data_IF_978433790184
#
_entry.id   IF_978433790184
#
_cell.length_a   1.000
_cell.length_b   1.000
_cell.length_c   1.000
_cell.angle_alpha   90.00
_cell.angle_beta   90.00
_cell.angle_gamma   90.00
#
_symmetry.space_group_name_H-M   'P 1'
#
loop_
_entity.id
_entity.type
_entity.pdbx_description
1 polymer ?
#
# COMPACT_ATOMS: atom_id res chain seq x y z
N UNK A 1 8.44 7.19 16.28
CA UNK A 1 9.58 6.17 15.62
C UNK A 1 9.79 6.57 14.03
N UNK A 2 11.48 6.43 13.85
CA UNK A 2 11.68 6.22 12.32
C UNK A 2 10.56 5.68 11.89
N UNK A 3 10.36 6.27 10.16
CA UNK A 3 9.56 5.99 9.95
C UNK A 3 10.30 5.50 8.23
N UNK A 4 10.37 4.50 7.62
CA UNK A 4 10.65 4.32 6.01
C UNK A 4 10.17 4.63 5.16
N UNK A 5 11.15 5.29 3.98
CA UNK A 5 10.12 6.01 2.89
C UNK A 5 9.00 4.74 2.36
N UNK A 6 8.22 5.40 1.44
CA UNK A 6 7.61 4.56 0.45
C UNK A 6 8.12 3.11 -0.04
N UNK A 7 8.97 3.86 -0.83
CA UNK A 7 9.96 2.55 -1.52
C UNK A 7 10.79 1.25 -0.41
N UNK A 8 11.46 2.11 0.44
CA UNK A 8 11.55 1.01 1.29
C UNK A 8 11.02 0.23 2.59
N UNK A 9 9.82 0.49 2.23
CA UNK A 9 8.38 -0.02 3.08
C UNK A 9 7.93 -1.21 2.50
N UNK A 10 7.89 -1.00 0.63
CA UNK A 10 7.12 -1.83 -0.24
C UNK A 10 8.65 -2.56 -0.70
N UNK A 11 9.77 -2.80 -0.10
CA UNK A 11 11.02 -3.24 -0.27
C UNK A 11 10.84 -4.52 0.17
N UNK A 12 11.15 -3.77 1.81
CA UNK A 12 11.23 -4.75 3.08
C UNK A 12 9.70 -5.49 2.87
N UNK A 13 8.24 -5.10 2.61
CA UNK A 13 7.01 -5.66 2.79
C UNK A 13 7.30 -7.22 1.36
N UNK A 14 7.37 -6.92 0.18
CA UNK A 14 7.86 -7.31 -0.91
C UNK A 14 8.72 -8.74 -1.01
N UNK A 15 9.91 -8.52 -0.08
CA UNK A 15 10.32 -9.42 0.16
C UNK A 15 9.63 -10.64 0.93
N UNK A 16 8.82 -10.33 1.43
CA UNK A 16 7.63 -11.19 2.39
C UNK A 16 6.45 -11.72 1.77
N UNK A 17 6.50 -11.29 0.03
CA UNK A 17 5.72 -11.69 -0.77
C UNK A 17 4.26 -10.53 -1.00
N UNK A 18 4.27 -9.45 0.48
CA UNK A 18 3.18 -8.68 -0.48
C UNK A 18 3.58 -8.47 -1.80
N UNK A 19 2.31 -8.24 -2.50
CA UNK A 19 1.88 -8.17 -3.90
C UNK A 19 2.01 -6.25 -3.94
N UNK A 20 2.71 -5.59 -4.68
CA UNK A 20 2.58 -4.06 -5.18
C UNK A 20 2.82 -4.03 -6.88
N UNK A 21 1.98 -2.67 -7.33
CA UNK A 21 2.02 -2.82 -8.82
C UNK A 21 3.97 -2.28 -9.11
N UNK A 22 4.63 -2.53 -10.27
CA UNK A 22 5.49 -2.33 -10.89
C UNK A 22 5.24 -0.81 -10.46
N UNK A 23 6.83 0.02 -10.22
CA UNK A 23 7.37 1.09 -9.74
C UNK A 23 8.31 1.74 -10.75
N UNK A 24 8.49 2.61 -10.83
CA UNK A 24 9.94 3.58 -11.29
C UNK A 24 10.19 4.60 -10.14
N UNK A 25 11.32 4.69 -9.96
CA UNK A 25 12.24 5.27 -9.04
C UNK A 25 13.00 6.23 -9.97
N UNK A 26 12.69 7.64 -10.24
CA UNK A 26 12.85 8.27 -11.28
C UNK A 26 13.44 10.47 -10.47
N UNK A 27 13.91 10.93 -11.28
CA UNK A 27 14.67 12.39 -10.41
C UNK A 27 14.49 13.62 -11.65
N UNK A 28 13.53 13.12 -12.57
CA UNK A 28 13.38 14.30 -13.47
C UNK A 28 12.03 14.18 -14.31
N UNK A 29 11.62 14.76 -14.84
CA UNK A 29 9.66 15.02 -15.51
C UNK A 29 9.93 14.14 -17.05
N UNK A 30 10.89 14.08 -17.24
CA UNK A 30 11.39 13.35 -18.62
C UNK A 30 11.69 11.75 -18.44
N UNK A 31 12.58 11.76 -17.48
CA UNK A 31 12.49 10.09 -16.91
C UNK A 31 11.33 10.15 -16.45
N UNK A 32 9.97 10.92 -15.55
CA UNK A 32 8.58 10.16 -15.42
C UNK A 32 7.65 9.87 -16.67
N UNK A 33 8.09 10.56 -17.29
CA UNK A 33 7.64 10.55 -19.16
C UNK A 33 8.05 9.12 -19.49
N UNK A 34 9.24 8.83 -19.22
CA UNK A 34 9.46 7.81 -20.09
C UNK A 34 8.99 6.22 -19.43
N UNK A 35 9.31 6.25 -18.32
CA UNK A 35 8.28 5.38 -17.11
C UNK A 35 7.08 5.08 -17.13
N UNK A 36 6.07 6.34 -17.37
CA UNK A 36 4.89 6.66 -18.08
C UNK A 36 4.31 5.88 -19.09
N UNK A 37 5.07 5.80 -20.01
CA UNK A 37 5.09 5.30 -21.55
C UNK A 37 5.67 3.82 -21.64
N UNK A 38 6.67 3.59 -20.23
CA UNK A 38 6.78 2.13 -20.64
C UNK A 38 5.33 0.97 -19.50
N UNK A 39 5.00 2.16 -18.73
CA UNK A 39 3.85 1.80 -17.61
C UNK A 39 2.19 1.47 -18.22
N UNK A 40 2.48 1.99 -19.78
CA UNK A 40 1.17 2.30 -19.98
C UNK A 40 -0.38 3.66 -19.14
N UNK A 41 -0.69 4.36 -20.06
CA UNK A 41 -1.71 5.19 -19.15
C UNK A 41 -2.70 4.69 -18.85
N UNK A 42 -3.13 5.26 -17.52
CA UNK A 42 -3.43 6.68 -16.43
C UNK A 42 -2.31 6.09 -15.58
N UNK A 43 -1.50 6.98 -15.01
CA UNK A 43 -0.52 6.69 -14.56
C UNK A 43 -0.64 7.57 -12.96
N UNK A 44 -0.23 6.98 -11.76
CA UNK A 44 0.32 7.58 -10.82
C UNK A 44 1.78 8.47 -10.54
N UNK A 45 2.12 9.61 -10.61
CA UNK A 45 3.02 10.15 -9.69
C UNK A 45 3.13 10.82 -8.43
N UNK A 46 3.97 10.26 -7.83
CA UNK A 46 4.34 10.32 -6.17
C UNK A 46 5.38 11.24 -6.01
N UNK A 47 5.66 12.35 -5.11
CA UNK A 47 7.01 12.55 -4.48
C UNK A 47 7.24 11.38 -3.51
N UNK A 48 8.78 10.88 -3.48
CA UNK A 48 9.22 10.23 -2.77
C UNK A 48 10.61 11.27 -1.82
N UNK A 49 10.64 10.43 -1.02
CA UNK A 49 12.17 10.71 -0.16
C UNK A 49 12.15 10.22 1.11
N UNK A 50 13.35 9.88 1.87
CA UNK A 50 13.56 9.04 2.76
C UNK A 50 12.88 9.96 4.46
N UNK A 51 12.67 11.20 4.11
CA UNK A 51 11.77 12.22 5.12
C UNK A 51 10.78 12.84 4.66
N UNK A 52 9.63 12.22 3.72
CA UNK A 52 8.97 12.50 3.20
C UNK A 52 7.52 10.86 3.79
N UNK A 53 7.02 11.41 4.67
CA UNK A 53 5.36 10.53 5.16
C UNK A 53 4.28 11.29 4.77
N UNK A 54 3.41 10.65 5.32
CA UNK A 54 1.64 11.58 4.72
C UNK A 54 1.43 12.19 3.58
N UNK A 55 2.00 11.61 1.97
CA UNK A 55 1.77 11.85 1.09
C UNK A 55 0.46 12.95 0.64
N UNK A 56 -0.21 12.06 0.84
CA UNK A 56 -1.92 12.34 0.19
C UNK A 56 -1.88 13.80 1.14
N UNK A 57 -1.65 13.79 2.24
CA UNK A 57 -2.31 15.11 3.16
C UNK A 57 -1.11 16.08 2.80
N UNK A 58 -0.54 15.92 2.07
CA UNK A 58 0.64 17.09 2.02
C UNK A 58 0.23 17.30 0.46
N UNK A 59 -0.12 16.60 -0.17
CA UNK A 59 -0.77 17.27 -1.40
C UNK A 59 0.31 16.73 -2.60
N UNK A 60 1.20 15.74 -2.34
CA UNK A 60 2.65 15.14 -3.02
C UNK A 60 2.19 13.94 -3.64
N UNK A 61 0.83 13.62 -4.16
CA UNK A 61 0.40 12.14 -5.25
C UNK A 61 -0.51 13.04 -6.23
N UNK A 62 -0.35 12.96 -7.45
CA UNK A 62 -1.05 13.05 -8.91
C UNK A 62 -1.43 12.11 -9.30
N UNK A 63 -2.68 11.52 -8.99
CA UNK A 63 -3.30 10.74 -9.63
C UNK A 63 -4.00 10.80 -11.12
N UNK A 64 -4.61 9.30 -11.55
CA UNK A 64 -5.33 9.59 -13.18
C UNK A 64 -4.32 10.49 -14.35
N UNK A 65 -3.67 10.36 -14.48
CA UNK A 65 -2.66 11.22 -15.77
C UNK A 65 -2.20 10.20 -16.77
N UNK A 66 -3.06 10.89 -17.92
CA UNK A 66 -3.17 9.98 -19.24
C UNK A 66 -2.52 10.77 -20.30
N UNK A 67 -1.52 11.41 -19.72
CA UNK A 67 -0.96 11.78 -21.04
C UNK A 67 0.48 12.41 -20.65
N UNK A 68 1.62 12.39 -21.88
CA UNK A 68 2.97 12.66 -21.51
C UNK A 68 2.99 14.47 -20.86
N UNK A 69 1.97 14.83 -21.19
CA UNK A 69 2.15 16.50 -20.71
C UNK A 69 1.92 16.54 -19.65
N UNK A 70 0.55 15.81 -19.16
CA UNK A 70 -0.07 15.80 -18.04
C UNK A 70 1.31 15.47 -16.77
N UNK A 71 2.02 13.80 -17.02
CA UNK A 71 3.12 13.21 -16.65
C UNK A 71 4.05 14.42 -16.10
N UNK A 72 4.54 15.33 -17.53
CA UNK A 72 5.54 16.32 -16.89
C UNK A 72 5.02 17.48 -16.24
N UNK A 73 3.64 18.25 -16.06
CA UNK A 73 3.14 18.66 -15.39
C UNK A 73 3.14 18.62 -13.79
N UNK A 74 2.64 17.61 -13.74
CA UNK A 74 2.36 17.16 -12.46
C UNK A 74 4.16 16.77 -11.81
N UNK A 75 4.97 15.84 -12.65
CA UNK A 75 6.55 16.02 -11.97
C UNK A 75 7.29 16.94 -11.56
N UNK A 76 6.82 18.73 -12.52
CA UNK A 76 7.56 19.82 -12.62
C UNK A 76 6.53 20.41 -10.94
N UNK A 77 5.27 20.06 -11.05
CA UNK A 77 4.61 21.12 -9.42
C UNK A 77 5.25 19.97 -8.32
N UNK A 78 5.02 19.08 -8.15
CA UNK A 78 5.60 17.86 -7.65
C UNK A 78 7.36 18.43 -6.99
N UNK A 79 8.03 18.26 -7.93
CA UNK A 79 8.98 18.67 -7.18
C UNK A 79 9.41 20.30 -6.96
N UNK A 80 9.07 21.00 -7.78
CA UNK A 80 8.98 22.33 -6.81
C UNK A 80 8.32 22.57 -5.52
N UNK A 81 6.88 21.46 -4.84
CA UNK A 81 6.86 21.90 -4.09
C UNK A 81 7.38 20.35 -3.20
N UNK A 82 8.61 20.55 -3.05
CA UNK A 82 9.38 19.54 -2.19
C UNK A 82 10.53 20.98 -1.26
N UNK A 83 10.48 20.69 -0.25
CA UNK A 83 10.82 21.40 1.24
C UNK A 83 12.08 21.01 1.56
N UNK A 84 13.14 21.78 1.98
CA UNK A 84 14.45 21.58 2.37
C UNK A 84 14.82 20.31 3.82
N UNK A 85 13.63 20.31 4.71
CA UNK A 85 13.35 19.43 5.24
C UNK A 85 13.48 17.48 4.34
N UNK A 86 12.65 17.70 3.40
CA UNK A 86 12.81 16.56 2.83
C UNK A 86 13.61 15.44 2.54
N UNK A 87 15.09 16.85 2.40
CA UNK A 87 16.28 15.65 1.97
C UNK A 87 16.16 15.79 0.07
N UNK A 88 16.99 14.28 0.06
CA UNK A 88 17.12 14.10 -1.27
C UNK A 88 15.55 13.50 -1.86
N UNK A 89 15.41 14.14 -2.79
CA UNK A 89 13.38 13.70 -2.95
C UNK A 89 13.77 13.41 -4.41
N UNK A 90 12.80 12.52 -5.08
CA UNK A 90 12.12 11.59 -6.36
C UNK A 90 10.77 11.70 -6.80
N UNK A 91 10.64 10.97 -7.66
CA UNK A 91 9.44 10.77 -8.25
C UNK A 91 9.00 9.19 -8.60
N UNK A 92 8.00 8.88 -7.82
CA UNK A 92 7.94 7.30 -8.07
C UNK A 92 6.52 7.29 -9.15
N UNK A 93 7.15 6.71 -9.98
CA UNK A 93 5.79 6.15 -11.28
C UNK A 93 5.12 4.87 -11.38
N UNK A 94 4.16 4.65 -11.01
CA UNK A 94 3.24 3.54 -10.82
C UNK A 94 1.80 3.90 -11.69
N UNK A 95 1.34 2.62 -11.95
CA UNK A 95 0.31 2.09 -13.14
C UNK A 95 -0.99 3.01 -12.16
N UNK A 96 -1.80 3.29 -12.89
CA UNK A 96 -3.49 3.47 -11.88
C UNK A 96 -3.92 3.11 -12.05
N UNK A 97 -3.98 1.80 -10.77
CA UNK A 97 -4.99 1.07 -10.50
C UNK A 97 -6.19 1.63 -10.35
N UNK A 98 -7.27 0.77 -10.83
CA UNK A 98 -8.83 1.18 -10.27
C UNK A 98 -9.40 -0.54 -9.66
N UNK A 99 -10.09 -0.22 -8.48
CA UNK A 99 -10.65 -1.17 -7.61
C UNK A 99 -12.33 -0.52 -7.30
N UNK A 100 -13.09 -1.16 -7.10
CA UNK A 100 -14.32 -1.03 -6.31
C UNK A 100 -14.23 -1.27 -4.88
N UNK A 101 -13.62 -1.88 -4.51
CA UNK A 101 -12.95 -2.87 -3.31
C UNK A 101 -11.92 -2.52 -2.45
N UNK A 102 -11.82 -1.73 -1.37
CA UNK A 102 -10.87 -1.66 -0.77
C UNK A 102 -10.91 -2.29 0.46
N UNK A 103 -9.25 -2.75 0.92
CA UNK A 103 -9.02 -3.28 1.90
C UNK A 103 -8.01 -2.75 2.87
N UNK A 104 -7.64 -3.02 4.29
CA UNK A 104 -6.42 -2.82 4.74
C UNK A 104 -5.87 -3.63 5.46
N UNK A 105 -4.74 -3.70 5.48
CA UNK A 105 -3.90 -4.89 6.21
C UNK A 105 -2.41 -4.09 6.98
N UNK A 106 -1.96 -4.58 8.05
CA UNK A 106 -1.12 -4.46 8.98
C UNK A 106 -0.75 -4.76 10.01
N UNK A 107 0.67 -4.39 10.25
CA UNK A 107 1.01 -4.79 11.71
C UNK A 107 1.20 -3.79 12.97
N UNK A 108 1.18 -4.44 13.85
CA UNK A 108 0.77 -3.35 15.05
C UNK A 108 1.36 -4.00 15.97
N UNK A 109 2.93 -3.78 16.89
CA UNK A 109 3.23 -3.93 18.05
C UNK A 109 2.76 -3.56 19.45
N UNK A 110 2.03 -4.57 19.52
CA UNK A 110 1.05 -3.72 20.75
C UNK A 110 1.50 -4.16 22.48
N UNK A 111 1.49 -2.85 23.11
CA UNK A 111 2.51 -3.24 24.20
C UNK A 111 1.78 -3.99 25.32
N UNK A 112 0.75 -4.60 25.02
CA UNK A 112 0.27 -5.93 26.14
C UNK A 112 -0.25 -7.02 25.23
N UNK A 113 0.30 -7.01 24.07
CA UNK A 113 0.14 -8.65 23.22
C UNK A 113 1.12 -8.85 22.74
N UNK A 114 1.76 -7.90 22.13
CA UNK A 114 2.89 -7.91 21.33
C UNK A 114 2.56 -8.30 20.00
N UNK A 115 3.43 -8.17 18.91
CA UNK A 115 3.09 -8.02 17.72
C UNK A 115 1.80 -8.80 17.22
N UNK A 116 0.58 -7.94 16.06
CA UNK A 116 -0.40 -7.97 15.89
C UNK A 116 -0.12 -8.36 14.84
N UNK A 117 -0.95 -8.83 13.75
CA UNK A 117 -1.46 -8.79 12.11
C UNK A 117 -3.12 -7.83 12.39
N UNK A 118 -3.23 -7.21 11.40
CA UNK A 118 -4.87 -6.86 11.34
C UNK A 118 -5.22 -7.04 9.91
N UNK A 119 -6.69 -7.38 9.53
CA UNK A 119 -6.93 -7.22 8.06
C UNK A 119 -8.53 -6.53 8.72
N UNK A 120 -8.86 -5.51 7.51
CA UNK A 120 -10.09 -4.47 7.62
C UNK A 120 -10.73 -4.23 6.38
N UNK A 121 -11.78 -3.89 6.42
CA UNK A 121 -12.23 -3.25 5.23
C UNK A 121 -11.98 -1.71 4.93
N UNK A 122 -11.65 -1.73 4.10
CA UNK A 122 -11.03 -0.04 3.94
C UNK A 122 -11.92 1.20 2.67
N UNK A 123 -11.43 1.76 2.39
CA UNK A 123 -12.24 2.99 1.81
C UNK A 123 -12.60 4.30 2.51
N UNK A 124 -13.66 4.92 1.95
CA UNK A 124 -14.11 6.16 2.71
C UNK A 124 -15.01 5.72 3.83
N UNK A 125 -15.95 4.85 3.75
CA UNK A 125 -16.52 3.97 5.36
C UNK A 125 -15.80 3.68 6.66
N UNK A 126 -14.51 3.39 6.16
CA UNK A 126 -13.45 2.25 7.12
C UNK A 126 -13.91 2.90 7.73
N UNK A 127 -13.71 3.68 9.12
CA UNK A 127 -13.95 4.32 10.04
C UNK A 127 -15.63 3.96 10.39
N UNK A 128 -16.37 4.44 9.86
CA UNK A 128 -17.73 4.36 10.19
C UNK A 128 -18.28 3.01 10.54
N UNK A 129 -17.95 1.90 9.47
CA UNK A 129 -17.76 0.48 9.71
C UNK A 129 -16.93 -0.42 10.68
N UNK A 130 -15.65 0.04 11.16
CA UNK A 130 -15.09 -0.74 11.71
C UNK A 130 -14.49 -2.06 12.08
N UNK A 131 -14.71 -2.59 10.86
CA UNK A 131 -14.98 -4.39 10.34
C UNK A 131 -13.93 -4.87 9.92
N UNK A 132 -13.04 -5.14 10.99
CA UNK A 132 -11.50 -5.12 11.28
C UNK A 132 -11.31 -6.80 12.17
N UNK A 133 -10.10 -7.47 12.13
CA UNK A 133 -10.42 -8.66 12.73
C UNK A 133 -8.54 -8.65 12.57
N UNK A 134 -7.98 -9.04 14.04
CA UNK A 134 -6.55 -9.29 14.55
C UNK A 134 -6.19 -10.79 15.08
N UNK A 135 -5.10 -11.28 14.74
CA UNK A 135 -4.63 -12.30 15.46
C UNK A 135 -3.09 -11.63 16.25
N UNK A 136 -2.61 -12.68 16.59
CA UNK A 136 -1.12 -12.26 17.51
C UNK A 136 -0.35 -13.10 16.26
N UNK A 137 1.19 -12.12 16.21
CA UNK A 137 1.73 -12.82 15.32
C UNK A 137 2.38 -14.20 16.14
N UNK A 138 3.03 -15.04 15.48
CA UNK A 138 3.18 -15.33 14.01
C UNK A 138 1.66 -16.22 13.97
N UNK A 139 1.19 -16.21 12.44
CA UNK A 139 -0.08 -16.66 12.15
C UNK A 139 0.00 -17.88 11.44
N UNK A 140 -1.00 -18.89 11.29
CA UNK A 140 -0.79 -19.94 10.38
C UNK A 140 -1.55 -19.87 9.35
N UNK A 141 -1.95 -20.38 8.16
CA UNK A 141 -2.90 -20.26 7.43
C UNK A 141 -4.35 -20.49 7.99
N UNK A 142 -4.69 -21.32 8.64
CA UNK A 142 -5.75 -21.36 9.33
C UNK A 142 -6.31 -20.08 10.13
N UNK A 143 -5.08 -19.62 10.83
CA UNK A 143 -5.59 -18.12 11.52
C UNK A 143 -6.14 -17.01 10.41
N UNK A 144 -5.23 -17.23 9.56
CA UNK A 144 -5.61 -16.13 7.89
C UNK A 144 -6.54 -16.01 7.52
N UNK A 145 -7.16 -17.81 7.42
CA UNK A 145 -8.90 -17.74 6.89
C UNK A 145 -9.68 -17.44 7.23
N UNK A 146 -9.33 -17.59 8.71
CA UNK A 146 -10.37 -17.24 9.64
C UNK A 146 -10.56 -15.57 10.42
N UNK A 147 -9.01 -15.28 10.29
CA UNK A 147 -9.53 -13.28 9.90
C UNK A 147 -10.40 -13.03 9.18
N UNK A 148 -9.98 -14.02 7.70
CA UNK A 148 -10.82 -13.44 6.81
C UNK A 148 -12.58 -13.69 6.68
N UNK A 149 -12.77 -14.89 7.30
CA UNK A 149 -14.20 -14.96 8.01
C UNK A 149 -14.74 -14.29 9.02
N UNK A 150 -14.27 -14.29 9.76
CA UNK A 150 -14.18 -13.06 10.95
C UNK A 150 -14.94 -11.40 10.52
N UNK A 151 -14.39 -10.95 8.57
CA UNK A 151 -14.71 -9.65 8.76
C UNK A 151 -16.54 -10.13 8.58
N UNK A 152 -17.54 -9.09 8.85
CA UNK A 152 -18.87 -8.82 9.15
C UNK A 152 -19.20 -8.69 7.46
N UNK A 153 -18.21 -7.77 6.66
CA UNK A 153 -18.88 -7.43 6.11
C UNK A 153 -18.09 -8.75 4.29
N UNK A 154 -18.59 -10.02 4.79
CA UNK A 154 -18.77 -10.94 3.86
C UNK A 154 -18.99 -10.60 2.32
N UNK A 155 -20.06 -10.07 2.13
CA UNK A 155 -20.28 -9.59 0.68
C UNK A 155 -19.54 -8.99 0.08
N UNK A 156 -18.36 -8.36 0.47
CA UNK A 156 -17.21 -7.88 0.16
C UNK A 156 -16.54 -8.33 -0.80
N UNK A 157 -16.37 -9.40 -0.28
CA UNK A 157 -15.48 -10.41 -0.87
C UNK A 157 -15.99 -11.72 -1.75
N UNK A 158 -17.32 -11.06 -1.51
CA UNK A 158 -17.73 -12.25 -3.29
C UNK A 158 -17.80 -11.58 -4.48
N UNK A 159 -18.22 -11.74 -5.51
CA UNK A 159 -18.25 -11.24 -6.50
C UNK A 159 -19.22 -10.16 -6.63
N UNK A 160 -18.81 -9.10 -6.93
CA UNK A 160 -19.62 -7.75 -6.62
C UNK A 160 -19.54 -6.89 -7.93
N UNK A 161 -20.67 -5.92 -8.35
CA UNK A 161 -20.78 -4.98 -9.70
C UNK A 161 -20.07 -5.97 -10.79
N UNK A 162 -20.26 -7.09 -11.27
CA UNK A 162 -19.53 -7.69 -12.39
C UNK A 162 -17.85 -7.81 -12.20
N UNK A 163 -17.00 -7.40 -11.06
CA UNK A 163 -15.78 -8.16 -10.42
C UNK A 163 -16.10 -9.64 -9.79
N UNK A 164 -15.07 -9.84 -10.06
CA UNK A 164 -14.75 -11.16 -9.49
C UNK A 164 -14.38 -11.55 -8.01
N UNK A 165 -15.08 -12.62 -7.27
CA UNK A 165 -15.01 -12.82 -6.18
C UNK A 165 -13.19 -12.46 -5.45
N UNK A 166 -13.02 -12.02 -4.28
CA UNK A 166 -11.64 -12.04 -3.88
C UNK A 166 -10.94 -13.30 -3.91
N UNK A 167 -10.11 -13.76 -4.67
CA UNK A 167 -8.65 -14.61 -4.32
C UNK A 167 -8.42 -14.30 -2.65
N UNK A 168 -8.84 -15.70 -2.16
CA UNK A 168 -8.90 -15.51 -1.08
C UNK A 168 -7.01 -16.30 0.10
N UNK A 169 -7.08 -17.07 -1.49
CA UNK A 169 -5.42 -17.31 -1.33
C UNK A 169 -4.73 -16.37 -1.11
N UNK A 170 -4.48 -16.15 -2.00
CA UNK A 170 -3.94 -14.39 -2.49
C UNK A 170 -3.87 -13.59 -1.41
N UNK A 171 -5.21 -13.54 -0.77
CA UNK A 171 -5.60 -12.49 0.40
C UNK A 171 -4.89 -13.10 1.81
N UNK A 172 -4.85 -14.38 1.93
CA UNK A 172 -3.95 -15.55 2.99
C UNK A 172 -2.59 -15.25 2.87
N UNK A 173 -1.88 -15.44 1.50
CA UNK A 173 -0.50 -14.94 1.19
C UNK A 173 -0.09 -13.48 1.95
N UNK A 174 -0.78 -12.52 1.77
CA UNK A 174 -0.58 -11.45 2.03
C UNK A 174 -0.90 -11.26 3.56
N UNK A 175 -1.23 -11.77 4.56
CA UNK A 175 -1.66 -11.53 6.21
C UNK A 175 -0.41 -12.88 6.46
N UNK A 176 0.04 -14.16 5.90
CA UNK A 176 0.97 -14.66 6.50
C UNK A 176 2.29 -13.68 5.43
N UNK A 177 2.41 -13.30 4.59
CA UNK A 177 3.83 -12.37 4.41
C UNK A 177 4.06 -11.27 5.40
N UNK A 178 2.74 -10.77 6.23
CA UNK A 178 2.52 -9.77 6.90
C UNK A 178 2.84 -10.01 8.40
N UNK A 179 2.31 -11.56 8.84
CA UNK A 179 3.28 -12.17 9.77
C UNK A 179 4.43 -12.49 9.86
N UNK A 180 4.71 -13.17 8.74
CA UNK A 180 6.28 -13.16 8.54
C UNK A 180 7.58 -12.08 9.01
N UNK A 181 7.23 -11.01 8.18
CA UNK A 181 7.69 -9.83 8.42
C UNK A 181 7.89 -9.57 9.82
N UNK A 182 6.36 -9.62 10.60
CA UNK A 182 6.63 -8.83 12.25
C UNK A 182 7.43 -10.13 12.80
N UNK A 183 7.47 -11.26 12.27
CA UNK A 183 7.91 -12.81 13.47
C UNK A 183 9.93 -11.92 13.03
N UNK A 184 9.98 -11.75 11.87
CA UNK A 184 11.48 -11.99 11.32
C UNK A 184 12.32 -10.73 11.82
N UNK A 185 11.39 -9.54 11.59
CA UNK A 185 12.37 -8.10 11.50
C UNK A 185 11.58 -7.29 13.36
N UNK A 186 12.63 -7.48 14.35
CA UNK A 186 12.34 -7.24 15.51
C UNK A 186 12.39 -5.76 15.44
N UNK A 187 13.01 -5.26 14.66
CA UNK A 187 12.98 -3.86 14.31
C UNK A 187 11.66 -3.02 13.85
N UNK A 188 10.93 -3.92 13.34
CA UNK A 188 9.18 -3.34 12.80
C UNK A 188 8.33 -3.12 13.88
N UNK A 189 8.18 -2.15 14.02
CA UNK A 189 7.16 -1.61 14.77
C UNK A 189 5.44 -1.52 14.69
N UNK A 190 5.30 -0.94 13.27
CA UNK A 190 4.16 -1.20 12.61
C UNK A 190 4.47 -1.06 11.16
N UNK A 191 3.85 -1.70 10.23
CA UNK A 191 3.00 -1.83 8.97
C UNK A 191 1.97 -1.30 8.79
N UNK A 192 1.76 -0.63 6.91
CA UNK A 192 0.32 0.03 7.44
C UNK A 192 -0.24 -0.87 5.77
N UNK A 193 -0.62 -1.08 5.13
CA UNK A 193 -1.01 -1.57 3.44
C UNK A 193 -2.44 -0.73 3.53
N UNK A 194 -2.33 0.82 3.01
CA UNK A 194 -3.38 1.42 3.10
C UNK A 194 -3.69 2.32 1.73
N UNK A 195 -4.06 1.87 0.40
CA UNK A 195 -5.45 0.64 0.87
C UNK A 195 -4.97 -0.63 -0.03
N UNK A 196 -5.16 -1.56 0.39
CA UNK A 196 -5.03 -2.96 -0.47
C UNK A 196 -6.54 -2.83 -1.09
N UNK A 197 -5.90 -2.47 -2.29
CA UNK A 197 -6.62 -2.46 -3.52
C UNK A 197 -7.28 -4.42 -4.16
N UNK A 198 -8.56 -4.76 -4.35
CA UNK A 198 -9.25 -5.50 -5.12
C UNK A 198 -8.67 -5.16 -6.32
N UNK A 199 -7.88 -5.84 -7.15
CA UNK A 199 -7.81 -5.38 -9.16
C UNK A 199 -8.00 -6.94 -9.51
N UNK A 200 -9.07 -7.56 -10.39
CA UNK A 200 -9.09 -8.51 -10.78
C UNK A 200 -9.77 -9.76 -9.67
N UNK A 201 -10.13 -9.22 -8.78
CA UNK A 201 -9.96 -10.54 -7.34
C UNK A 201 -9.20 -10.56 -6.68
N UNK A 202 -7.57 -9.51 -7.17
CA UNK A 202 -6.61 -9.60 -6.31
C UNK A 202 -6.11 -8.86 -5.29
N UNK A 203 -5.34 -9.02 -4.75
CA UNK A 203 -5.10 -7.81 -3.32
C UNK A 203 -4.16 -7.28 -4.09
N UNK A 204 -3.66 -6.27 -4.47
CA UNK A 204 -2.05 -5.37 -4.86
C UNK A 204 -2.34 -3.99 -3.25
N UNK A 205 -1.07 -3.77 -2.99
CA UNK A 205 -1.22 -2.99 -2.17
C UNK A 205 -0.64 -1.76 -2.96
N UNK A 206 -0.74 -0.53 -2.80
CA UNK A 206 -0.68 0.66 -3.32
C UNK A 206 -0.02 1.47 -2.82
N UNK A 207 -0.15 1.47 -1.36
CA UNK A 207 0.97 1.92 -0.85
C UNK A 207 1.68 1.37 0.84
N UNK A 208 2.66 1.53 1.08
CA UNK A 208 2.94 1.08 2.31
C UNK A 208 3.59 1.81 3.43
N UNK A 209 3.74 1.92 4.23
CA UNK A 209 4.30 2.55 5.68
C UNK A 209 4.63 1.83 6.56
N UNK A 210 5.82 1.69 6.67
CA UNK A 210 6.64 0.91 7.98
C UNK A 210 7.15 1.50 8.87
N UNK A 211 6.90 1.54 10.33
CA UNK A 211 7.69 2.47 10.97
C UNK A 211 8.71 1.30 11.71
N UNK A 212 9.87 1.61 12.36
CA UNK A 212 10.65 1.13 12.64
C UNK A 212 11.48 1.51 14.36
N UNK A 213 11.89 0.83 15.18
CA UNK A 213 12.47 1.07 16.22
C UNK A 213 13.88 1.59 16.66
#
# INVERSE_FOLDING_TARGET
MPTLSEAASKELLGAFGVPFPPEHRVATAEAAIGAADALGYPVVVKLGGDRIAHKTERGLVRLGLGSPQQVRDAAGDLLAAAAPEDGEVHLLVAPMLRATRELIAGLHDDPQFGMTVMLGVGGILAEAVADVSFRLVPIDRTDAEEMIDDLALQALLGPLRGEPAVDRAALTGVLLGLSEAGAARADVASADLNPLLVVDGRPVAVDALVEVR
#
